data_IF_584103447950
#
_entry.id   IF_584103447950
#
_cell.length_a   1.000
_cell.length_b   1.000
_cell.length_c   1.000
_cell.angle_alpha   90.00
_cell.angle_beta   90.00
_cell.angle_gamma   90.00
#
_symmetry.space_group_name_H-M   'P 1'
#
loop_
_entity.id
_entity.type
_entity.pdbx_description
1 polymer ?
#
# COMPACT_ATOMS: atom_id res chain seq x y z
N UNK A 1 8.07 17.56 -6.32
CA UNK A 1 7.29 18.61 -6.65
C UNK A 1 6.19 17.49 -5.74
N UNK A 2 5.50 18.16 -4.78
CA UNK A 2 4.28 17.29 -4.58
C UNK A 2 3.15 17.66 -5.80
N UNK A 3 2.49 16.67 -5.55
CA UNK A 3 1.32 16.73 -6.96
C UNK A 3 0.30 17.72 -6.61
N UNK A 4 -0.14 17.95 -7.63
CA UNK A 4 -1.16 19.20 -7.66
C UNK A 4 -2.52 18.54 -6.77
N UNK A 5 -2.79 17.21 -6.89
CA UNK A 5 -4.11 16.61 -6.05
C UNK A 5 -3.43 16.21 -4.93
N UNK A 6 -2.39 16.49 -4.25
CA UNK A 6 -1.96 16.54 -2.80
C UNK A 6 -1.91 14.93 -1.72
N UNK A 7 -2.06 13.87 -2.77
CA UNK A 7 -1.53 12.45 -2.56
C UNK A 7 0.05 12.60 -2.61
N UNK A 8 0.30 11.38 -1.90
CA UNK A 8 1.14 10.69 -1.68
C UNK A 8 1.82 9.82 -3.73
N UNK A 9 2.36 10.79 -3.19
CA UNK A 9 3.80 10.26 -4.74
C UNK A 9 5.09 9.23 -5.20
N UNK A 10 5.16 8.56 -5.97
CA UNK A 10 6.20 7.21 -5.90
C UNK A 10 6.66 7.65 -7.14
N UNK A 11 8.06 7.80 -7.06
CA UNK A 11 8.97 8.09 -8.38
C UNK A 11 9.08 6.90 -9.31
N UNK A 12 8.75 5.30 -8.88
CA UNK A 12 9.45 4.60 -9.53
C UNK A 12 8.11 3.31 -8.93
N UNK A 13 7.73 2.11 -10.18
CA UNK A 13 7.21 0.93 -10.22
C UNK A 13 7.26 0.49 -8.80
N UNK A 14 8.12 0.57 -8.01
CA UNK A 14 8.82 -0.58 -6.93
C UNK A 14 8.52 0.32 -5.67
N UNK A 15 8.61 1.42 -5.77
CA UNK A 15 8.17 2.16 -4.60
C UNK A 15 6.56 2.12 -4.62
N UNK A 16 6.14 2.37 -5.54
CA UNK A 16 4.58 2.02 -5.76
C UNK A 16 3.75 1.22 -5.03
N UNK A 17 4.69 -0.07 -5.56
CA UNK A 17 4.24 -1.45 -4.86
C UNK A 17 4.80 -1.88 -3.86
N UNK A 18 5.52 -1.20 -3.71
CA UNK A 18 6.07 -1.54 -1.90
C UNK A 18 5.47 -0.77 -0.96
N UNK A 19 4.75 0.10 -1.22
CA UNK A 19 3.75 1.33 -0.93
C UNK A 19 2.37 0.59 -0.52
N UNK A 20 2.15 -0.04 -1.73
CA UNK A 20 0.63 -0.59 -1.79
C UNK A 20 0.42 -1.46 -0.86
N UNK A 21 1.95 -2.52 -0.42
CA UNK A 21 1.94 -3.77 0.45
C UNK A 21 2.06 -3.07 1.34
N UNK A 22 2.60 -1.95 1.86
CA UNK A 22 2.38 -1.12 2.99
C UNK A 22 1.46 -0.50 3.49
N UNK A 23 0.96 0.09 2.43
CA UNK A 23 -0.75 0.84 2.89
C UNK A 23 -1.50 -0.07 3.34
N UNK A 24 -1.60 -1.59 3.15
CA UNK A 24 -2.33 -2.65 3.76
C UNK A 24 -2.20 -3.39 4.79
N UNK A 25 -0.67 -3.39 5.18
CA UNK A 25 -0.53 -3.49 6.36
C UNK A 25 -0.23 -2.87 7.46
N UNK A 26 0.05 -0.98 7.38
CA UNK A 26 -0.24 -0.21 8.44
C UNK A 26 -1.88 -0.07 8.43
N UNK A 27 -2.45 0.12 7.49
CA UNK A 27 -4.15 0.15 7.77
C UNK A 27 -4.48 -1.06 7.78
N UNK A 28 -5.73 -1.00 8.58
CA UNK A 28 -6.55 -2.25 8.28
C UNK A 28 -7.90 -1.92 7.79
N UNK A 29 -7.34 -1.98 6.63
CA UNK A 29 -8.68 -2.10 5.37
C UNK A 29 -9.39 -3.22 5.26
N UNK A 30 -10.49 -3.47 5.26
CA UNK A 30 -11.45 -4.45 5.34
C UNK A 30 -11.68 -4.86 3.88
N UNK A 31 -12.17 -6.32 3.71
CA UNK A 31 -12.11 -6.63 2.65
C UNK A 31 -12.63 -5.89 1.43
N UNK A 32 -12.10 -5.74 0.27
CA UNK A 32 -12.51 -4.74 -0.52
C UNK A 32 -12.46 -3.29 -0.90
N UNK A 33 -11.46 -3.03 0.84
CA UNK A 33 -11.35 -1.62 1.28
C UNK A 33 -9.56 -0.97 0.91
N UNK A 34 -9.73 -0.07 0.38
CA UNK A 34 -8.35 0.27 0.39
C UNK A 34 -7.91 0.77 -1.36
N UNK A 35 -6.31 0.55 -1.42
CA UNK A 35 -6.48 1.13 -2.80
C UNK A 35 -5.40 -0.77 -3.54
N UNK A 36 -6.42 -0.92 -4.36
CA UNK A 36 -5.90 -2.45 -5.28
C UNK A 36 -4.77 -2.25 -5.92
N UNK A 37 -4.23 -1.28 -6.45
CA UNK A 37 -3.57 -1.01 -7.50
C UNK A 37 -2.50 0.79 -8.05
N UNK A 38 -2.08 0.85 -8.38
CA UNK A 38 -1.52 2.42 -8.80
C UNK A 38 -1.32 2.62 -10.30
N UNK A 39 -1.40 4.18 -10.67
CA UNK A 39 -1.31 4.50 -11.51
C UNK A 39 -0.31 5.80 -12.02
N UNK A 40 0.32 5.67 -13.23
CA UNK A 40 1.22 6.69 -13.48
C UNK A 40 0.40 8.17 -13.34
N UNK A 41 0.71 9.13 -12.67
CA UNK A 41 -0.48 11.00 -12.65
C UNK A 41 0.36 11.16 -13.84
N UNK A 42 -0.22 11.87 -14.72
CA UNK A 42 -0.56 12.90 -16.06
C UNK A 42 0.29 13.92 -15.63
N UNK A 43 -0.51 14.76 -14.32
CA UNK A 43 0.11 15.94 -14.11
C UNK A 43 1.62 16.03 -13.49
N UNK A 44 1.86 14.86 -12.46
CA UNK A 44 3.15 15.11 -11.85
C UNK A 44 4.50 14.58 -12.32
N UNK A 45 3.74 13.11 -12.96
CA UNK A 45 4.81 11.96 -13.65
C UNK A 45 4.81 11.24 -12.74
N UNK A 46 4.74 11.39 -11.04
CA UNK A 46 5.15 9.91 -10.38
C UNK A 46 3.71 9.16 -10.41
N UNK A 47 3.80 7.65 -9.25
CA UNK A 47 2.85 6.90 -9.37
C UNK A 47 1.92 7.76 -8.30
N UNK A 48 0.92 6.86 -8.24
CA UNK A 48 -0.22 6.95 -6.83
C UNK A 48 -0.86 5.77 -6.93
N UNK A 49 -1.00 5.58 -5.64
CA UNK A 49 -2.26 4.36 -5.23
C UNK A 49 -3.63 4.65 -5.69
N UNK A 50 -4.36 3.62 -6.11
CA UNK A 50 -5.66 4.12 -6.56
C UNK A 50 -6.58 2.71 -5.94
N UNK A 51 -7.66 2.94 -5.57
CA UNK A 51 -8.59 1.51 -5.30
C UNK A 51 -9.24 1.19 -6.57
N UNK A 52 -8.97 2.10 -7.70
CA UNK A 52 -10.13 1.67 -8.88
C UNK A 52 -9.56 0.68 -9.57
N UNK A 53 -10.02 -0.20 -10.35
CA UNK A 53 -9.50 -1.44 -11.66
C UNK A 53 -8.92 -2.44 -10.54
N UNK A 54 -8.02 -3.13 -11.54
CA UNK A 54 -7.81 -4.63 -11.15
C UNK A 54 -6.79 -4.65 -9.93
N UNK A 55 -6.86 -5.53 -9.20
CA UNK A 55 -5.79 -5.65 -7.67
C UNK A 55 -4.73 -6.15 -8.28
N UNK A 56 -3.70 -5.42 -7.98
CA UNK A 56 -2.18 -5.72 -8.23
C UNK A 56 -1.58 -7.69 -8.40
N UNK A 57 -1.26 -8.02 -9.18
CA UNK A 57 -0.85 -9.48 -8.80
C UNK A 57 -0.13 -10.07 -7.56
N UNK A 58 0.72 -8.82 -7.61
CA UNK A 58 1.32 -8.99 -5.84
C UNK A 58 0.39 -8.66 -4.45
N UNK A 59 -0.10 -7.52 -4.81
CA UNK A 59 -0.73 -7.56 -3.08
C UNK A 59 -2.12 -8.77 -3.47
N UNK A 60 -2.32 -9.21 -4.59
CA UNK A 60 -3.36 -10.41 -4.13
C UNK A 60 -2.53 -11.69 -4.10
N UNK A 61 -1.80 -12.03 -4.08
CA UNK A 61 -0.88 -13.14 -4.07
C UNK A 61 -0.33 -12.60 -2.48
N UNK A 62 -0.03 -11.79 -2.31
CA UNK A 62 0.08 -10.88 -0.34
C UNK A 62 -0.84 -11.31 0.35
N UNK A 63 -2.26 -10.89 -0.16
CA UNK A 63 -3.34 -11.23 0.65
C UNK A 63 -3.70 -12.99 0.47
N UNK A 64 -3.51 -13.72 -0.51
CA UNK A 64 -3.70 -14.80 -0.29
C UNK A 64 -2.66 -15.39 0.41
N UNK A 65 -1.37 -15.68 0.84
CA UNK A 65 -0.64 -16.42 1.22
C UNK A 65 -0.76 -15.58 2.53
N UNK A 66 -1.39 -14.68 3.10
CA UNK A 66 -1.44 -14.08 4.54
C UNK A 66 -0.27 -13.50 5.16
N UNK A 67 0.99 -13.03 3.87
CA UNK A 67 1.68 -12.10 4.13
C UNK A 67 1.34 -11.14 5.30
N UNK A 68 0.62 -10.28 4.63
CA UNK A 68 -0.29 -9.05 5.44
C UNK A 68 -0.45 -9.13 6.89
N UNK A 69 -1.46 -10.39 6.67
CA UNK A 69 -1.94 -11.12 7.87
C UNK A 69 -0.50 -10.90 9.17
N UNK A 70 0.17 -11.52 8.72
CA UNK A 70 1.45 -12.26 9.69
C UNK A 70 2.32 -10.55 9.54
N UNK A 71 2.54 -9.71 8.49
CA UNK A 71 3.30 -8.50 8.65
C UNK A 71 2.74 -7.37 10.08
N UNK A 72 0.84 -7.55 9.71
CA UNK A 72 0.85 -6.57 11.24
C UNK A 72 0.34 -7.47 12.27
N UNK A 73 0.98 -8.81 12.10
CA UNK A 73 1.22 -9.52 13.60
C UNK A 73 2.45 -9.09 14.14
N UNK A 74 3.52 -9.10 13.29
CA UNK A 74 4.46 -8.76 13.69
C UNK A 74 4.69 -6.96 14.32
N UNK A 75 3.91 -6.58 13.47
CA UNK A 75 3.66 -4.61 13.75
C UNK A 75 3.04 -4.38 14.98
N UNK A 76 1.98 -5.46 14.97
CA UNK A 76 1.32 -5.28 16.82
C UNK A 76 1.94 -5.63 17.58
N UNK A 77 2.81 -6.74 17.34
CA UNK A 77 4.07 -7.37 18.86
C UNK A 77 5.12 -6.06 18.87
N UNK A 78 5.83 -5.79 17.66
CA UNK A 78 6.32 -4.30 17.92
C UNK A 78 6.18 -3.13 18.59
N UNK A 79 4.53 -3.30 18.19
CA UNK A 79 4.58 -2.04 19.21
C UNK A 79 3.65 -2.10 20.39
N UNK A 80 3.08 -3.24 21.04
CA UNK A 80 3.39 -4.10 21.86
C UNK A 80 4.69 -3.76 23.47
N UNK A 81 5.84 -4.07 22.35
CA UNK A 81 7.21 -3.96 22.77
C UNK A 81 7.91 -2.88 22.85
N UNK A 82 7.47 -1.72 22.37
CA UNK A 82 7.81 -0.41 22.30
C UNK A 82 7.28 0.45 23.72
N UNK A 83 6.45 -0.68 24.63
CA UNK A 83 5.87 0.05 25.94
C UNK A 83 6.99 -0.17 26.83
N UNK A 84 8.13 0.55 26.56
CA UNK A 84 8.72 1.78 27.55
C UNK A 84 9.56 2.99 27.01
#
# INVERSE_FOLDING_TARGET
MACISGKRSYLNTMQAEEALLQAHIQFNYRAGTGPVTYYKCEDCGDYHLTSQGVMHPTLANAIRNGTIKKQKEADSWSDKFKGR
#
